data_IF_628504911942
#
_entry.id   IF_628504911942
#
_cell.length_a   1.000
_cell.length_b   1.000
_cell.length_c   1.000
_cell.angle_alpha   90.00
_cell.angle_beta   90.00
_cell.angle_gamma   90.00
#
_symmetry.space_group_name_H-M   'P 1'
#
loop_
_entity.id
_entity.type
_entity.pdbx_description
1 polymer ?
#
# COMPACT_ATOMS: atom_id res chain seq x y z
N UNK A 1 -26.21 -9.29 -20.76
CA UNK A 1 -25.11 -8.53 -20.10
C UNK A 1 -24.78 -9.16 -18.86
N UNK A 2 -23.02 -10.19 -19.41
CA UNK A 2 -23.33 -10.85 -17.81
C UNK A 2 -22.33 -10.37 -16.55
N UNK A 3 -22.97 -10.55 -15.20
CA UNK A 3 -22.50 -9.87 -14.32
C UNK A 3 -20.95 -10.20 -14.07
N UNK A 4 -19.98 -9.98 -14.20
CA UNK A 4 -19.03 -10.57 -13.56
C UNK A 4 -18.45 -10.71 -12.06
N UNK A 5 -18.49 -11.82 -11.53
CA UNK A 5 -18.77 -11.95 -10.37
C UNK A 5 -17.68 -11.63 -9.53
N UNK A 6 -18.13 -11.20 -8.62
CA UNK A 6 -17.52 -10.20 -7.53
C UNK A 6 -16.86 -11.22 -6.72
N UNK A 7 -15.49 -10.51 -6.11
CA UNK A 7 -14.78 -11.34 -5.56
C UNK A 7 -15.47 -11.84 -3.93
N UNK A 8 -15.83 -13.49 -3.85
CA UNK A 8 -16.24 -13.52 -2.26
C UNK A 8 -15.40 -13.50 -1.45
N UNK A 9 -15.45 -12.89 0.04
CA UNK A 9 -14.57 -13.21 0.84
C UNK A 9 -14.76 -15.06 1.45
N UNK A 10 -13.92 -15.80 1.66
CA UNK A 10 -13.54 -16.59 2.65
C UNK A 10 -14.04 -16.47 3.82
N UNK A 11 -14.78 -16.95 5.06
CA UNK A 11 -15.32 -17.00 6.42
C UNK A 11 -13.16 -16.92 7.12
N UNK A 12 -12.43 -17.66 6.76
CA UNK A 12 -11.05 -18.14 7.23
C UNK A 12 -10.12 -17.07 6.80
N UNK A 13 -10.67 -15.70 6.09
CA UNK A 13 -10.05 -14.48 5.96
C UNK A 13 -10.16 -13.39 7.39
N UNK A 14 -8.70 -12.79 7.31
CA UNK A 14 -9.04 -11.35 8.08
C UNK A 14 -8.17 -10.26 6.89
N UNK A 15 -8.91 -9.12 7.22
CA UNK A 15 -8.07 -7.93 6.61
C UNK A 15 -7.24 -7.39 7.28
N UNK A 16 -6.39 -6.98 7.25
CA UNK A 16 -5.08 -5.91 7.80
C UNK A 16 -5.00 -4.34 7.12
N UNK A 17 -5.62 -3.50 7.64
CA UNK A 17 -5.60 -2.00 6.74
C UNK A 17 -4.40 -1.47 7.36
N UNK A 18 -3.20 -1.10 6.89
CA UNK A 18 -2.01 -0.20 7.03
C UNK A 18 -2.18 1.29 5.84
N UNK A 19 -1.98 2.27 6.80
CA UNK A 19 -1.81 3.73 5.72
C UNK A 19 -1.23 3.24 4.85
N UNK A 20 -1.14 4.05 3.33
CA UNK A 20 -0.82 3.78 1.78
C UNK A 20 0.49 3.68 1.95
N UNK A 21 0.74 4.58 2.41
CA UNK A 21 2.46 4.60 2.06
C UNK A 21 3.37 3.46 2.77
N UNK A 22 2.85 3.29 3.83
CA UNK A 22 3.37 2.15 4.54
C UNK A 22 2.94 0.99 3.65
N UNK A 23 1.87 0.66 3.73
CA UNK A 23 1.57 -0.85 3.16
C UNK A 23 1.96 -0.56 1.26
N UNK A 24 2.69 0.59 0.97
CA UNK A 24 2.82 0.37 -0.68
C UNK A 24 4.43 -0.05 -0.36
N UNK A 25 4.94 0.58 0.76
CA UNK A 25 6.40 0.04 1.18
C UNK A 25 6.37 -1.19 1.49
N UNK A 26 5.76 -1.99 2.18
CA UNK A 26 5.59 -3.09 2.79
C UNK A 26 4.82 -4.32 1.41
N UNK A 27 4.19 -4.08 0.47
CA UNK A 27 3.77 -4.61 -0.43
C UNK A 27 4.52 -4.97 -1.65
N UNK A 28 6.18 -3.72 -1.52
CA UNK A 28 7.36 -4.11 -2.42
C UNK A 28 8.28 -5.36 -1.74
N UNK A 29 7.93 -5.18 -0.65
CA UNK A 29 9.09 -6.36 0.15
C UNK A 29 8.06 -8.25 0.27
N UNK A 30 6.31 -8.22 -0.16
CA UNK A 30 5.71 -9.30 -0.40
C UNK A 30 5.97 -9.69 -1.65
N UNK A 31 5.94 -11.05 -1.91
CA UNK A 31 6.43 -11.77 -2.92
C UNK A 31 5.28 -12.17 -3.44
N UNK A 32 4.09 -12.28 -2.91
CA UNK A 32 2.62 -12.47 -3.41
C UNK A 32 1.45 -12.51 -2.08
N UNK A 33 0.06 -12.10 -2.02
CA UNK A 33 -1.03 -11.83 -1.93
C UNK A 33 -1.76 -10.77 -2.31
N UNK A 34 -3.14 -11.09 -2.01
CA UNK A 34 -4.16 -9.59 -2.35
C UNK A 34 -4.09 -8.47 -1.28
N UNK A 35 -3.85 -7.51 -2.63
CA UNK A 35 -3.76 -6.37 -2.13
C UNK A 35 -5.06 -5.05 -2.57
N UNK A 36 -5.67 -4.59 -2.02
CA UNK A 36 -7.01 -3.98 -1.85
C UNK A 36 -6.20 -2.47 -1.60
N UNK A 37 -6.68 -1.65 -3.07
CA UNK A 37 -6.63 -0.14 -2.15
C UNK A 37 -7.87 0.89 -2.51
N UNK A 38 -8.18 1.79 -1.92
CA UNK A 38 -9.16 2.39 -2.33
C UNK A 38 -8.50 3.61 -2.27
N UNK A 39 -8.79 4.55 -3.76
CA UNK A 39 -7.94 5.54 -4.32
C UNK A 39 -8.84 6.61 -3.56
N UNK A 40 -9.78 6.56 -2.67
CA UNK A 40 -10.24 7.80 -1.73
C UNK A 40 -10.25 7.96 -0.28
N UNK A 41 -9.43 6.34 -0.11
CA UNK A 41 -9.24 6.41 1.38
C UNK A 41 -7.19 6.32 1.53
N UNK A 42 -6.93 7.05 2.52
CA UNK A 42 -5.71 6.72 2.71
C UNK A 42 -4.36 5.60 3.10
N UNK A 43 -5.27 4.15 2.81
CA UNK A 43 -5.38 2.99 3.08
C UNK A 43 -4.94 2.00 2.01
N UNK A 44 -4.46 0.95 2.42
CA UNK A 44 -4.30 -0.35 1.58
C UNK A 44 -4.58 -1.73 3.09
N UNK A 45 -5.41 -2.97 2.11
CA UNK A 45 -6.00 -3.45 2.41
C UNK A 45 -5.57 -4.96 2.05
N UNK A 46 -4.44 -5.41 3.22
CA UNK A 46 -3.96 -7.19 3.02
C UNK A 46 -4.83 -7.99 3.14
N UNK A 47 -5.41 -8.99 3.21
CA UNK A 47 -5.58 -10.33 3.58
C UNK A 47 -4.84 -11.81 4.06
N UNK A 48 -4.51 -11.66 5.36
CA UNK A 48 -4.03 -12.82 6.86
C UNK A 48 -5.09 -13.61 6.60
N UNK A 49 -4.85 -14.90 7.13
CA UNK A 49 -5.61 -16.21 7.53
C UNK A 49 -6.50 -15.73 8.91
N UNK A 50 -7.26 -16.03 9.25
CA UNK A 50 -7.65 -15.74 10.57
C UNK A 50 -7.56 -16.17 11.18
N UNK A 51 -6.70 -17.31 11.66
CA UNK A 51 -5.48 -17.90 12.64
C UNK A 51 -4.40 -17.03 13.13
N UNK A 52 -4.11 -16.04 11.99
CA UNK A 52 -2.95 -15.46 12.17
C UNK A 52 -3.45 -14.40 12.73
N UNK A 53 -4.62 -13.95 12.39
CA UNK A 53 -4.92 -12.29 13.06
C UNK A 53 -5.18 -12.73 15.02
N UNK A 54 -5.37 -13.23 15.21
CA UNK A 54 -5.45 -13.84 16.54
C UNK A 54 -3.80 -13.45 17.09
N UNK A 55 -2.73 -13.77 16.35
CA UNK A 55 -1.56 -13.21 16.82
C UNK A 55 -0.69 -12.12 16.32
N UNK A 56 -1.80 -10.86 15.45
CA UNK A 56 -0.94 -9.90 14.82
C UNK A 56 -0.62 -9.12 16.87
N UNK A 57 0.54 -8.27 16.38
CA UNK A 57 1.31 -7.54 17.20
C UNK A 57 0.70 -6.05 16.45
N UNK A 58 0.49 -5.31 17.64
CA UNK A 58 -0.17 -3.92 17.11
C UNK A 58 1.31 -3.50 16.12
N UNK A 59 0.60 -2.74 15.52
CA UNK A 59 1.34 -1.63 14.50
C UNK A 59 0.99 -0.51 14.73
N UNK A 60 1.84 0.97 14.71
CA UNK A 60 1.16 2.19 14.16
C UNK A 60 0.72 2.59 13.25
N UNK A 61 -0.58 2.89 13.63
CA UNK A 61 -1.91 3.02 12.30
C UNK A 61 -1.78 1.83 11.16
N UNK A 62 -1.42 0.85 11.80
CA UNK A 62 -2.17 -0.45 11.36
C UNK A 62 -3.33 -1.09 12.33
N UNK A 63 -4.32 -1.74 11.26
CA UNK A 63 -5.32 -2.19 12.58
C UNK A 63 -5.52 -3.30 11.53
N UNK A 64 -5.88 -4.67 12.65
CA UNK A 64 -6.62 -5.93 11.81
C UNK A 64 -8.31 -5.66 12.05
N UNK A 65 -8.88 -5.44 10.86
CA UNK A 65 -10.29 -5.60 10.71
C UNK A 65 -10.96 -6.63 11.26
N UNK A 66 -12.18 -6.13 12.27
CA UNK A 66 -13.26 -7.36 12.21
C UNK A 66 -13.84 -7.92 10.83
N UNK A 67 -14.44 -8.84 11.11
CA UNK A 67 -15.66 -9.01 9.93
C UNK A 67 -17.04 -8.12 9.27
N UNK A 68 -17.25 -6.87 10.32
CA UNK A 68 -18.11 -6.14 10.17
C UNK A 68 -17.83 -4.85 9.19
N UNK A 69 -16.44 -4.50 9.93
CA UNK A 69 -15.49 -3.42 9.31
C UNK A 69 -14.81 -3.46 8.25
N UNK A 70 -15.64 -4.47 7.24
CA UNK A 70 -14.36 -4.67 5.92
C UNK A 70 -14.93 -3.85 5.05
N UNK A 71 -13.96 -2.83 4.00
CA UNK A 71 -14.28 -2.49 2.60
C UNK A 71 -15.24 -3.44 2.07
N UNK A 72 -16.22 -3.07 0.95
CA UNK A 72 -16.64 -3.62 -0.24
C UNK A 72 -15.52 -4.19 -0.73
N UNK A 73 -16.04 -5.34 -1.62
CA UNK A 73 -14.74 -6.23 -2.27
C UNK A 73 -15.01 -5.91 -3.82
N UNK A 74 -14.39 -5.51 -4.36
CA UNK A 74 -14.26 -4.58 -6.08
C UNK A 74 -14.45 -6.25 -6.97
N UNK A 75 -14.92 -5.76 -8.17
CA UNK A 75 -14.60 -7.21 -8.93
C UNK A 75 -13.35 -7.86 -9.36
N UNK A 76 -13.26 -8.92 -9.39
CA UNK A 76 -11.57 -9.78 -9.34
C UNK A 76 -10.88 -8.52 -10.55
N UNK A 77 -11.00 -8.51 -11.54
CA UNK A 77 -10.64 -7.66 -12.87
C UNK A 77 -10.68 -6.14 -12.24
N UNK A 78 -11.26 -5.74 -11.24
CA UNK A 78 -11.04 -4.05 -11.06
C UNK A 78 -9.70 -4.66 -10.68
N UNK A 79 -8.24 -3.59 -11.51
CA UNK A 79 -7.09 -3.35 -10.86
C UNK A 79 -6.86 -1.78 -11.28
N UNK A 80 -7.86 -0.73 -11.61
CA UNK A 80 -7.88 0.59 -11.73
C UNK A 80 -9.01 1.34 -11.07
N UNK A 81 -9.07 2.56 -10.84
CA UNK A 81 -9.88 3.69 -10.22
C UNK A 81 -11.20 3.85 -11.53
N UNK A 82 -11.99 4.44 -10.73
CA UNK A 82 -12.63 4.81 -9.70
C UNK A 82 -12.68 4.31 -8.58
N UNK A 83 -12.43 4.51 -7.14
CA UNK A 83 -13.19 3.40 -5.81
C UNK A 83 -12.42 2.33 -5.82
N UNK A 84 -12.34 1.05 -4.76
CA UNK A 84 -11.52 0.39 -4.75
C UNK A 84 -11.29 -1.01 -5.96
N UNK A 85 -9.71 -1.16 -5.51
CA UNK A 85 -9.37 -1.62 -6.93
C UNK A 85 -8.46 -2.47 -6.13
N UNK A 86 -7.78 -4.01 -7.15
CA UNK A 86 -6.56 -4.81 -6.79
C UNK A 86 -5.62 -4.49 -7.23
N UNK A 87 -4.62 -3.98 -6.24
CA UNK A 87 -3.17 -3.76 -6.63
C UNK A 87 -2.54 -5.14 -7.49
N UNK A 88 -2.85 -6.43 -7.04
CA UNK A 88 -2.41 -7.25 -7.68
C UNK A 88 -3.83 -8.88 -7.70
N UNK A 89 -3.27 -8.30 -9.28
CA UNK A 89 -5.23 -9.01 -9.87
C UNK A 89 -5.18 -10.47 -9.47
N UNK A 90 -6.47 -10.67 -9.06
CA UNK A 90 -6.97 -12.07 -8.25
C UNK A 90 -7.31 -13.27 -9.40
N UNK A 91 -6.24 -14.13 -9.58
CA UNK A 91 -6.68 -15.14 -10.73
C UNK A 91 -7.87 -16.22 -10.80
N UNK A 92 -8.12 -16.38 -9.34
CA UNK A 92 -9.30 -16.72 -9.30
C UNK A 92 -9.85 -16.90 -7.65
N UNK A 93 -9.03 -16.68 -6.88
CA UNK A 93 -9.67 -15.80 -5.38
C UNK A 93 -8.51 -15.41 -4.77
N UNK A 94 -8.64 -14.87 -3.07
CA UNK A 94 -8.20 -14.10 -2.39
C UNK A 94 -6.75 -14.74 -1.93
N UNK A 95 -5.42 -14.71 -2.29
CA UNK A 95 -4.87 -14.83 -1.66
C UNK A 95 -3.60 -14.53 -0.28
N UNK A 96 -4.09 -15.29 0.94
CA UNK A 96 -3.44 -14.61 1.36
C UNK A 96 -2.41 -14.33 1.41
N UNK A 97 -1.78 -13.03 2.38
CA UNK A 97 -0.43 -12.72 2.66
C UNK A 97 0.05 -13.59 3.25
N UNK A 98 1.30 -14.00 3.44
CA UNK A 98 1.92 -14.65 4.76
C UNK A 98 1.66 -13.68 6.21
N UNK A 99 1.49 -14.11 7.04
CA UNK A 99 1.33 -12.91 8.26
C UNK A 99 2.24 -12.64 8.64
N UNK A 100 3.41 -13.31 9.27
CA UNK A 100 4.57 -12.94 9.79
C UNK A 100 5.53 -12.09 8.51
N UNK A 101 5.69 -12.25 7.84
CA UNK A 101 5.90 -11.56 6.27
C UNK A 101 5.85 -10.26 6.01
N UNK A 102 3.87 -10.13 5.88
CA UNK A 102 3.34 -8.75 6.07
C UNK A 102 3.84 -7.91 7.60
N UNK A 103 3.68 -8.83 8.92
CA UNK A 103 3.85 -8.14 9.98
C UNK A 103 5.65 -7.72 10.06
N UNK A 104 6.07 -8.31 9.45
CA UNK A 104 7.86 -7.35 9.33
C UNK A 104 8.31 -6.82 8.24
N UNK A 105 7.27 -6.78 7.32
CA UNK A 105 7.18 -5.70 6.17
C UNK A 105 7.19 -4.25 6.45
N UNK A 106 5.19 -4.70 6.76
CA UNK A 106 4.95 -3.35 7.62
C UNK A 106 6.05 -2.41 8.88
N UNK A 107 6.13 -3.61 9.92
CA UNK A 107 7.03 -2.97 10.98
C UNK A 107 8.65 -2.08 10.55
N UNK A 108 9.21 -2.58 9.43
CA UNK A 108 10.06 -1.75 8.77
C UNK A 108 9.41 -0.87 7.74
N UNK A 109 8.20 -1.02 7.70
CA UNK A 109 7.99 0.62 7.17
C UNK A 109 7.59 1.79 8.12
N UNK A 110 8.02 1.89 8.58
CA UNK A 110 7.75 3.12 9.63
C UNK A 110 7.24 4.17 9.10
N UNK A 111 5.84 5.20 9.79
CA UNK A 111 5.54 6.66 9.00
C UNK A 111 6.39 7.54 8.36
N UNK A 112 6.41 7.51 7.32
CA UNK A 112 7.27 8.81 6.85
C UNK A 112 8.13 7.93 6.14
N UNK A 113 8.85 6.49 6.30
CA UNK A 113 9.82 6.20 5.31
C UNK A 113 9.72 6.16 3.58
N UNK A 114 10.89 6.99 3.51
CA UNK A 114 10.81 6.96 1.52
C UNK A 114 11.09 5.56 1.39
N UNK A 115 11.08 4.97 -0.41
CA UNK A 115 11.45 3.61 -0.79
C UNK A 115 12.73 4.29 -0.76
N UNK A 116 13.62 2.87 -1.21
CA UNK A 116 15.07 3.45 -1.55
C UNK A 116 14.99 3.24 -3.44
N UNK A 117 15.93 4.43 -3.13
CA UNK A 117 15.83 5.91 -4.47
C UNK A 117 15.86 4.53 -5.97
N UNK A 118 16.89 3.51 -5.50
CA UNK A 118 17.06 2.27 -6.80
C UNK A 118 15.83 1.55 -6.80
N UNK A 119 14.92 1.38 -6.61
CA UNK A 119 13.91 0.70 -6.63
C UNK A 119 12.52 1.90 -7.60
N UNK A 120 13.17 2.93 -7.28
CA UNK A 120 11.88 4.02 -8.05
C UNK A 120 12.15 3.72 -9.66
N UNK A 121 10.92 3.80 -10.13
CA UNK A 121 10.86 4.38 -11.57
C UNK A 121 11.53 5.97 -11.96
N UNK A 122 11.81 6.14 -13.03
CA UNK A 122 12.88 7.34 -13.16
C UNK A 122 11.63 8.85 -13.23
N UNK A 123 10.01 8.31 -13.21
CA UNK A 123 9.27 9.02 -12.84
C UNK A 123 9.51 9.49 -11.28
N UNK A 124 9.54 8.90 -10.53
CA UNK A 124 9.66 9.21 -9.16
C UNK A 124 10.41 9.56 -8.68
N UNK A 125 11.66 8.91 -8.93
CA UNK A 125 13.08 9.87 -8.75
C UNK A 125 13.04 11.13 -9.86
N UNK A 126 12.42 11.32 -9.89
CA UNK A 126 12.56 12.93 -10.02
C UNK A 126 11.33 13.71 -9.89
N UNK A 127 10.64 13.06 -9.38
CA UNK A 127 9.52 14.26 -8.44
C UNK A 127 8.10 14.07 -9.38
N UNK A 128 8.33 13.72 -10.62
CA UNK A 128 6.86 13.66 -11.35
C UNK A 128 5.81 12.59 -10.95
N UNK A 129 6.33 11.83 -10.16
CA UNK A 129 5.31 10.93 -9.96
C UNK A 129 5.35 10.70 -8.03
N UNK A 130 4.47 10.20 -7.74
CA UNK A 130 4.20 9.85 -5.99
C UNK A 130 5.49 8.40 -5.67
N UNK A 131 6.10 9.06 -4.84
CA UNK A 131 7.10 8.77 -4.09
C UNK A 131 7.03 7.10 -3.68
N UNK A 132 5.90 7.02 -3.41
CA UNK A 132 5.27 5.85 -2.83
C UNK A 132 4.29 4.95 -3.92
N UNK A 133 3.35 5.34 -4.47
CA UNK A 133 2.13 5.12 -5.01
C UNK A 133 2.34 4.96 -6.71
N UNK A 134 3.40 6.21 -7.09
CA UNK A 134 3.57 5.90 -8.59
C UNK A 134 2.51 6.85 -9.48
N UNK A 135 1.55 7.67 -9.02
CA UNK A 135 0.54 8.37 -9.56
C UNK A 135 1.19 9.61 -10.21
N UNK A 136 0.88 10.34 -11.46
CA UNK A 136 1.32 11.48 -11.87
C UNK A 136 1.40 12.38 -10.86
N UNK A 137 2.48 13.54 -10.81
CA UNK A 137 1.73 14.64 -9.64
C UNK A 137 1.57 15.71 -10.44
N UNK A 138 0.37 16.40 -10.49
CA UNK A 138 0.24 18.04 -10.33
C UNK A 138 0.81 18.81 -9.14
N UNK A 139 0.33 20.20 -9.53
CA UNK A 139 0.47 21.40 -8.80
C UNK A 139 0.29 21.27 -7.62
N UNK A 140 -0.91 19.88 -6.85
CA UNK A 140 -0.91 20.01 -5.01
C UNK A 140 0.11 18.82 -4.80
N UNK A 141 1.14 18.67 -5.09
CA UNK A 141 1.67 17.71 -4.46
C UNK A 141 2.67 18.25 -3.44
N UNK A 142 3.34 17.54 -2.28
CA UNK A 142 3.83 17.66 -1.38
C UNK A 142 5.10 17.29 -1.71
N UNK A 143 5.93 18.43 -1.52
CA UNK A 143 7.38 18.35 -1.64
C UNK A 143 8.04 17.70 0.24
N UNK A 144 8.54 16.33 -0.12
CA UNK A 144 9.02 15.67 1.37
C UNK A 144 10.40 16.16 2.00
N UNK A 145 11.04 17.25 1.26
CA UNK A 145 12.53 17.61 1.57
C UNK A 145 13.41 17.07 1.05
N UNK A 146 14.75 17.70 0.96
CA UNK A 146 16.06 17.07 0.15
C UNK A 146 16.59 15.51 0.54
N UNK A 147 16.80 14.68 0.26
CA UNK A 147 17.35 13.45 0.35
C UNK A 147 18.45 12.82 -0.23
N UNK A 148 19.11 12.53 0.83
CA UNK A 148 20.42 11.79 0.40
C UNK A 148 20.50 10.08 0.22
N UNK A 149 21.04 9.83 -1.33
CA UNK A 149 21.39 8.66 -1.78
C UNK A 149 22.93 8.46 -2.06
N UNK A 150 24.37 7.97 -1.59
CA UNK A 150 25.22 7.60 -1.50
C UNK A 150 24.96 6.08 -2.77
N UNK A 151 24.36 5.40 -2.49
CA UNK A 151 24.35 3.89 -3.00
C UNK A 151 25.11 3.46 -4.57
N UNK A 152 24.84 4.87 -5.16
CA UNK A 152 25.45 4.94 -6.58
C UNK A 152 27.14 5.14 -6.66
N UNK A 153 27.65 5.02 -5.42
CA UNK A 153 29.10 5.61 -5.40
C UNK A 153 29.61 7.12 -5.59
N UNK A 154 28.63 7.69 -5.50
CA UNK A 154 28.04 9.13 -5.13
C UNK A 154 27.17 9.83 -4.78
N UNK A 155 27.52 10.74 -4.08
CA UNK A 155 26.27 11.79 -3.37
C UNK A 155 25.28 12.03 -4.58
N UNK A 156 24.03 11.77 -4.43
CA UNK A 156 22.99 11.99 -5.50
C UNK A 156 22.15 12.65 -4.16
N UNK A 157 21.47 13.74 -4.60
CA UNK A 157 20.62 14.53 -4.07
C UNK A 157 19.07 14.08 -4.82
N UNK A 158 18.02 14.13 -3.64
CA UNK A 158 17.05 13.95 -4.79
C UNK A 158 15.75 14.38 -3.77
N UNK A 159 14.88 15.25 -4.73
CA UNK A 159 13.69 15.59 -4.26
C UNK A 159 12.38 14.88 -3.97
N UNK A 160 12.01 13.89 -3.47
CA UNK A 160 10.56 13.02 -3.20
C UNK A 160 9.73 14.07 -2.96
N UNK A 161 8.66 13.83 -4.28
CA UNK A 161 7.33 14.15 -3.84
C UNK A 161 6.35 13.32 -3.90
N UNK A 162 4.92 13.68 -3.00
CA UNK A 162 3.90 12.83 -3.07
C UNK A 162 2.99 13.28 -3.38
N UNK A 163 1.82 12.62 -3.62
CA UNK A 163 0.25 13.15 -3.44
C UNK A 163 -0.39 13.25 -2.95
N UNK A 164 -1.16 14.31 -2.81
CA UNK A 164 -2.47 14.35 -1.15
C UNK A 164 -2.57 12.89 -0.59
N UNK A 165 -2.74 11.96 -1.09
CA UNK A 165 -3.40 10.51 -0.23
C UNK A 165 -2.20 10.35 0.60
N UNK A 166 -1.28 10.10 -0.26
CA UNK A 166 -0.19 9.46 0.28
C UNK A 166 0.60 10.19 1.74
N UNK A 167 -0.04 11.66 1.63
CA UNK A 167 1.00 12.87 2.45
C UNK A 167 0.23 12.43 3.35
N UNK A 168 -1.80 12.49 3.32
CA UNK A 168 -2.64 12.32 4.65
C UNK A 168 -2.70 10.93 5.25
N UNK A 169 -2.13 10.08 4.96
CA UNK A 169 -1.70 8.91 5.61
C UNK A 169 -0.58 8.80 6.34
N UNK A 170 0.66 9.96 6.14
CA UNK A 170 1.83 9.97 6.94
C UNK A 170 1.71 10.64 8.32
N UNK A 171 0.18 11.29 8.48
CA UNK A 171 -0.05 11.66 10.02
C UNK A 171 0.61 12.78 10.19
N UNK A 172 1.03 13.58 9.13
CA UNK A 172 2.00 15.02 9.02
C UNK A 172 1.08 16.38 8.28
N UNK A 173 0.36 16.35 9.24
CA UNK A 173 -0.62 17.41 8.76
C UNK A 173 -0.17 18.76 9.23
N UNK A 174 0.63 19.27 8.41
CA UNK A 174 0.82 21.02 8.65
C UNK A 174 1.30 21.30 7.16
#
# INVERSE_FOLDING_TARGET
MLETPRARRPTTLRAVQAPRHTGLLALRALAHGSVLIDPDTATTTFFIAARAATRWSPLPGVSVLDDGALPELPQRTRTRPPGPFWLTELRARIIPSPAVLLHRALSQAAPGVLPARQTLSDAQARGAACVWCGAPLGVCATDLGVQRDESAGSLVLWFPRACTICRKGTGEQR
#
